data_IF_943991389938
#
_entry.id   IF_943991389938
#
_cell.length_a   1.000
_cell.length_b   1.000
_cell.length_c   1.000
_cell.angle_alpha   90.00
_cell.angle_beta   90.00
_cell.angle_gamma   90.00
#
_symmetry.space_group_name_H-M   'P 1'
#
loop_
_entity.id
_entity.type
_entity.pdbx_description
1 polymer ?
#
# COMPACT_ATOMS: atom_id res chain seq x y z
N UNK A 1 -5.81 6.14 6.19
CA UNK A 1 -4.49 5.28 5.17
C UNK A 1 -5.36 4.86 4.12
N UNK A 2 -6.30 3.90 4.90
CA UNK A 2 -6.42 2.90 3.34
C UNK A 2 -7.10 3.47 2.19
N UNK A 3 -8.08 4.92 2.66
CA UNK A 3 -8.75 5.87 1.67
C UNK A 3 -6.66 6.00 0.34
N UNK A 4 -6.80 6.87 1.42
CA UNK A 4 -5.06 7.20 0.53
C UNK A 4 -4.69 5.85 -0.42
N UNK A 5 -4.63 4.83 0.00
CA UNK A 5 -3.66 3.65 -0.64
C UNK A 5 -5.29 2.88 -1.62
N UNK A 6 -5.92 3.28 -1.57
CA UNK A 6 -6.95 2.75 -2.72
C UNK A 6 -7.01 3.83 -3.56
N UNK A 7 -6.86 5.32 -3.11
CA UNK A 7 -6.69 6.08 -4.33
C UNK A 7 -5.56 6.10 -4.94
N UNK A 8 -4.53 5.69 -4.40
CA UNK A 8 -3.32 5.38 -4.70
C UNK A 8 -2.97 4.38 -6.12
N UNK A 9 -3.88 3.32 -5.83
CA UNK A 9 -3.63 2.15 -6.16
C UNK A 9 -4.97 2.40 -7.15
N UNK A 10 -6.17 2.77 -7.73
CA UNK A 10 -6.70 3.34 -8.66
C UNK A 10 -5.97 4.10 -9.58
N UNK A 11 -5.48 5.24 -8.64
CA UNK A 11 -5.44 6.76 -9.56
C UNK A 11 -4.04 6.25 -10.12
N UNK A 12 -2.99 6.17 -9.59
CA UNK A 12 -1.92 6.16 -9.64
C UNK A 12 -1.27 5.01 -10.42
N UNK A 13 -1.61 3.72 -9.58
CA UNK A 13 -1.11 2.40 -10.32
C UNK A 13 -1.94 1.73 -11.26
N UNK A 14 -3.39 2.30 -11.46
CA UNK A 14 -4.61 1.82 -12.71
C UNK A 14 -4.68 0.44 -12.22
N UNK A 15 -4.82 0.32 -11.05
CA UNK A 15 -5.62 -1.06 -10.38
C UNK A 15 -6.72 -1.23 -10.70
N UNK A 16 -7.86 -2.14 -10.88
CA UNK A 16 -9.12 -2.21 -10.94
C UNK A 16 -9.87 -1.54 -9.27
N UNK A 17 -10.62 -1.02 -9.38
CA UNK A 17 -10.81 -0.41 -8.28
C UNK A 17 -11.83 -1.70 -7.47
N UNK A 18 -12.43 -2.73 -8.32
CA UNK A 18 -12.91 -3.51 -7.97
C UNK A 18 -12.64 -4.64 -7.21
N UNK A 19 -10.84 -4.52 -7.32
CA UNK A 19 -9.91 -5.47 -6.59
C UNK A 19 -9.66 -5.18 -5.72
N UNK A 20 -10.08 -3.77 -5.06
CA UNK A 20 -9.27 -2.86 -3.96
C UNK A 20 -10.11 -3.20 -2.96
N UNK A 21 -10.18 -3.79 -2.48
CA UNK A 21 -11.07 -4.35 -0.67
C UNK A 21 -10.31 -4.77 0.07
N UNK A 22 -10.42 -4.52 1.69
CA UNK A 22 -10.08 -4.28 2.48
C UNK A 22 -9.46 -6.12 2.71
N UNK A 23 -10.63 -7.21 2.43
CA UNK A 23 -9.86 -8.36 2.64
C UNK A 23 -9.25 -9.07 1.10
N UNK A 24 -9.14 -8.84 0.65
CA UNK A 24 -8.66 -9.19 -0.64
C UNK A 24 -7.05 -9.12 -0.25
N UNK A 25 -6.73 -10.33 -0.83
CA UNK A 25 -4.97 -10.37 -1.05
C UNK A 25 -4.16 -9.42 -1.58
N UNK A 26 -3.27 -8.78 -1.46
CA UNK A 26 -2.71 -8.11 -2.48
C UNK A 26 -1.98 -8.64 -4.14
N UNK A 27 -2.81 -9.66 -4.29
CA UNK A 27 -2.11 -10.37 -5.69
C UNK A 27 -3.51 -9.94 -6.31
N UNK A 28 -4.60 -10.57 -5.28
CA UNK A 28 -6.25 -10.28 -5.83
C UNK A 28 -6.59 -9.03 -6.25
N UNK A 29 -6.10 -7.54 -5.45
CA UNK A 29 -5.97 -6.26 -5.52
C UNK A 29 -4.83 -5.70 -6.82
N UNK A 30 -3.89 -6.34 -7.37
CA UNK A 30 -3.22 -6.16 -8.16
C UNK A 30 -1.45 -5.71 -8.20
N UNK A 31 -1.31 -5.60 -6.78
CA UNK A 31 -0.54 -5.38 -5.94
C UNK A 31 0.68 -6.79 -7.13
N UNK A 32 1.19 -6.60 -8.03
CA UNK A 32 2.59 -7.23 -7.88
C UNK A 32 3.67 -6.88 -8.07
N UNK A 33 4.97 -7.49 -8.69
CA UNK A 33 5.86 -6.90 -7.75
C UNK A 33 6.46 -5.13 -8.77
N UNK A 34 5.99 -4.88 -9.66
CA UNK A 34 5.87 -3.90 -10.19
C UNK A 34 4.83 -2.75 -9.72
N UNK A 35 3.69 -3.09 -9.52
CA UNK A 35 2.99 -2.17 -8.54
C UNK A 35 3.18 -1.99 -6.97
N UNK A 36 4.46 -2.95 -6.46
CA UNK A 36 4.83 -2.89 -5.19
C UNK A 36 5.80 -1.57 -5.12
N UNK A 37 6.87 -1.99 -6.43
CA UNK A 37 7.57 -1.05 -6.37
C UNK A 37 7.53 0.29 -7.03
N UNK A 38 6.74 0.49 -7.79
CA UNK A 38 5.58 1.92 -7.60
C UNK A 38 4.84 2.88 -5.94
N UNK A 39 4.19 1.62 -5.92
CA UNK A 39 4.10 1.91 -4.40
C UNK A 39 4.93 2.25 -3.10
N UNK A 40 6.31 1.68 -2.88
CA UNK A 40 7.35 2.05 -2.35
C UNK A 40 7.88 3.58 -2.94
N UNK A 41 7.81 4.16 -4.10
CA UNK A 41 7.92 5.08 -4.57
C UNK A 41 7.03 6.15 -4.65
N UNK A 42 6.07 6.09 -4.01
CA UNK A 42 4.63 6.60 -3.94
C UNK A 42 4.66 6.84 -2.87
N UNK A 43 4.93 6.38 -1.69
CA UNK A 43 4.73 6.14 -0.59
C UNK A 43 6.26 7.13 0.01
N UNK A 44 7.19 7.17 -0.58
CA UNK A 44 8.70 7.20 -0.50
C UNK A 44 8.43 9.18 -0.54
N UNK A 45 8.00 10.12 -1.71
CA UNK A 45 7.41 11.04 -2.24
C UNK A 45 6.63 11.47 -1.96
N UNK A 46 5.08 11.06 -1.30
CA UNK A 46 4.45 11.62 -0.98
C UNK A 46 4.22 11.35 0.80
N UNK A 47 4.45 10.44 1.21
CA UNK A 47 4.89 10.18 2.72
C UNK A 47 5.77 10.37 3.62
N UNK A 48 7.15 10.57 3.18
CA UNK A 48 8.76 10.68 3.18
C UNK A 48 8.65 9.52 4.15
N UNK A 49 8.08 8.04 3.73
CA UNK A 49 8.40 7.20 4.11
C UNK A 49 9.36 5.62 3.12
N UNK A 50 10.72 5.78 4.11
CA UNK A 50 11.43 4.54 2.96
C UNK A 50 10.36 3.08 3.54
N UNK A 51 10.47 2.57 2.70
CA UNK A 51 9.84 1.42 2.28
C UNK A 51 10.04 0.04 2.14
N UNK A 52 10.64 -1.20 2.35
CA UNK A 52 10.75 -2.07 1.87
C UNK A 52 10.20 -3.18 1.54
N UNK A 53 10.09 -4.03 0.44
CA UNK A 53 9.48 -4.43 -0.74
C UNK A 53 9.25 -6.12 0.29
N UNK A 54 10.07 -6.52 0.70
CA UNK A 54 10.01 -7.84 1.66
C UNK A 54 9.08 -7.57 3.12
N UNK A 55 8.61 -6.28 3.15
CA UNK A 55 7.75 -5.70 4.46
C UNK A 55 6.26 -5.82 3.74
N UNK A 56 6.46 -5.33 2.95
CA UNK A 56 4.99 -5.75 1.95
C UNK A 56 4.11 -6.56 1.58
N UNK A 57 5.58 -7.42 1.16
CA UNK A 57 4.96 -9.29 0.59
C UNK A 57 5.09 -9.95 1.55
N UNK A 58 5.04 -9.49 3.07
CA UNK A 58 4.36 -10.42 4.12
C UNK A 58 3.22 -10.08 4.62
N UNK A 59 2.31 -9.11 4.22
CA UNK A 59 1.24 -8.79 4.11
C UNK A 59 0.07 -9.30 3.56
N UNK A 60 -0.88 -9.83 4.28
CA UNK A 60 -2.20 -10.70 3.44
C UNK A 60 -3.28 -10.31 2.76
N UNK A 61 -3.33 -8.94 3.15
CA UNK A 61 -4.63 -8.47 2.89
C UNK A 61 -4.34 -6.70 2.57
N UNK A 62 -4.88 -6.19 1.75
CA UNK A 62 -5.34 -4.77 1.17
C UNK A 62 -5.04 -4.13 2.87
N UNK A 63 -6.26 -4.72 3.76
CA UNK A 63 -6.31 -3.63 4.97
C UNK A 63 -4.81 -4.02 5.70
N UNK A 64 -4.27 -5.02 5.83
CA UNK A 64 -2.74 -5.31 6.37
C UNK A 64 -2.00 -4.10 5.80
N UNK A 65 -1.69 -4.05 4.20
CA UNK A 65 -1.27 -2.96 4.03
C UNK A 65 -0.86 -1.52 4.05
N UNK A 66 -2.91 -0.96 4.36
CA UNK A 66 -3.32 0.20 5.03
C UNK A 66 -2.50 0.40 6.52
N UNK A 67 -3.02 -0.58 7.45
CA UNK A 67 -2.54 -0.67 8.46
C UNK A 67 -0.79 -0.73 8.64
N UNK A 68 -0.12 -1.34 8.04
CA UNK A 68 1.64 -1.39 7.93
C UNK A 68 1.52 0.19 7.58
N UNK A 69 1.20 0.85 6.68
CA UNK A 69 1.65 1.82 6.16
C UNK A 69 1.18 3.36 7.52
N UNK A 70 0.03 3.16 7.99
CA UNK A 70 -0.53 3.66 8.85
C UNK A 70 0.53 3.78 9.86
N UNK A 71 0.82 2.89 10.08
CA UNK A 71 2.00 2.54 11.65
C UNK A 71 2.93 3.43 11.43
N UNK A 72 3.83 3.22 10.11
CA UNK A 72 4.53 4.27 9.72
C UNK A 72 4.54 5.42 9.57
N UNK A 73 3.42 5.77 9.51
CA UNK A 73 2.93 7.24 9.07
C UNK A 73 2.72 8.27 10.19
N UNK A 74 2.48 7.41 11.73
CA UNK A 74 1.85 7.66 13.11
C UNK A 74 3.39 8.27 13.87
N UNK A 75 3.97 9.59 13.78
CA UNK A 75 5.16 9.68 14.87
C UNK A 75 5.09 8.77 15.90
N UNK A 76 6.25 8.30 16.55
CA UNK A 76 6.51 7.53 17.23
C UNK A 76 6.59 8.70 18.63
N UNK A 77 5.21 8.70 18.89
CA UNK A 77 5.06 9.72 20.05
C UNK A 77 6.25 9.55 21.26
N UNK A 78 7.14 10.06 21.55
CA UNK A 78 8.06 10.44 21.98
C UNK A 78 8.17 10.99 23.23
#
# INVERSE_FOLDING_TARGET
MYEWLRDTMVGRLQLPAAGVRPEATPEEAGLDSLAVTELVLIARQELGLELDEDELYGLRTVAEVAEFLRRRTEPVAS
#
